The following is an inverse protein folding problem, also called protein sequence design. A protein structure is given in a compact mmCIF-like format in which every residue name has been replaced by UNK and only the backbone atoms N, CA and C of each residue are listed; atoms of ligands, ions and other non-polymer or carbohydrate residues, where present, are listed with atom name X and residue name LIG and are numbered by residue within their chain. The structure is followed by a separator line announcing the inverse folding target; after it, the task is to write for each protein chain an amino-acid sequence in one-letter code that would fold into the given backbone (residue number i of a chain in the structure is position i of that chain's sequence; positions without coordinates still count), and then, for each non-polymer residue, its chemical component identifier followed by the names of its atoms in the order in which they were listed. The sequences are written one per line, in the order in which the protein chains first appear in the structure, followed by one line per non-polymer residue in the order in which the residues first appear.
data_IF_242886722326
#
_entry.id   IF_242886722326
#
_cell.length_a   1.000
_cell.length_b   1.000
_cell.length_c   1.000
_cell.angle_alpha   90.00
_cell.angle_beta   90.00
_cell.angle_gamma   90.00
#
_symmetry.space_group_name_H-M   'P 1'
#
loop_
_entity.id
_entity.type
_entity.pdbx_description
1 polymer ?
#
# COMPACT_ATOMS: atom_id res chain seq x y z
N UNK A 1 -32.42 14.72 26.56
CA UNK A 1 -33.28 13.63 26.06
C UNK A 1 -32.25 12.56 26.44
N UNK A 2 -32.74 11.56 27.92
CA UNK A 2 -31.65 10.72 27.99
C UNK A 2 -32.39 9.44 27.51
N UNK A 3 -31.16 8.70 27.13
CA UNK A 3 -31.94 7.37 26.29
C UNK A 3 -32.51 6.19 27.33
N UNK A 4 -33.35 5.85 26.94
CA UNK A 4 -34.27 5.09 27.74
C UNK A 4 -33.81 3.59 27.63
N UNK A 5 -34.17 2.99 28.33
CA UNK A 5 -33.49 1.62 29.28
C UNK A 5 -34.47 0.71 29.31
N UNK A 6 -34.37 -0.72 28.91
CA UNK A 6 -33.58 -1.03 27.97
C UNK A 6 -33.46 -1.06 26.58
N UNK A 7 -32.42 -0.75 25.94
CA UNK A 7 -31.88 -0.59 23.80
C UNK A 7 -32.17 -2.15 23.67
N UNK A 8 -31.74 -3.38 24.34
CA UNK A 8 -32.15 -4.80 24.64
C UNK A 8 -33.11 -5.52 25.24
N UNK A 9 -34.03 -6.14 24.49
CA UNK A 9 -35.32 -6.88 25.21
C UNK A 9 -34.47 -7.67 26.01
N UNK A 10 -35.29 -7.71 27.37
CA UNK A 10 -34.56 -9.04 28.27
C UNK A 10 -34.33 -10.59 27.77
N UNK A 11 -34.96 -11.01 26.96
CA UNK A 11 -35.20 -12.44 26.13
C UNK A 11 -33.75 -12.58 25.43
N UNK A 12 -33.59 -11.38 24.88
CA UNK A 12 -32.31 -11.50 23.39
C UNK A 12 -31.30 -11.31 24.48
N UNK A 13 -31.19 -10.76 25.52
CA UNK A 13 -29.67 -10.33 26.36
C UNK A 13 -29.37 -12.57 27.17
N UNK A 14 -30.47 -12.70 27.80
CA UNK A 14 -30.14 -14.20 28.04
C UNK A 14 -29.90 -15.13 26.85
N UNK A 15 -30.53 -14.95 25.28
CA UNK A 15 -30.01 -16.03 24.98
C UNK A 15 -28.70 -15.14 24.39
N UNK A 16 -28.16 -14.30 24.00
CA UNK A 16 -26.99 -14.14 24.08
C UNK A 16 -25.83 -14.68 24.87
N UNK A 17 -26.06 -14.15 25.91
CA UNK A 17 -25.18 -14.95 27.02
C UNK A 17 -25.37 -16.74 27.50
N UNK A 18 -26.45 -17.05 26.26
CA UNK A 18 -26.53 -18.66 26.42
C UNK A 18 -25.34 -19.01 25.51
N UNK A 19 -25.01 -18.24 24.43
CA UNK A 19 -24.21 -18.62 23.49
C UNK A 19 -22.69 -18.19 23.40
N UNK A 20 -22.79 -17.02 24.21
CA UNK A 20 -21.40 -16.87 24.68
C UNK A 20 -20.26 -18.08 25.93
N UNK A 21 -21.76 -18.39 26.87
CA UNK A 21 -21.42 -19.83 27.25
C UNK A 21 -21.05 -20.85 26.79
N UNK A 22 -21.77 -21.30 25.57
CA UNK A 22 -21.47 -22.29 24.51
C UNK A 22 -19.74 -22.11 23.93
N UNK A 23 -20.14 -20.77 23.90
CA UNK A 23 -18.62 -20.45 22.96
C UNK A 23 -17.25 -21.14 24.06
N UNK A 24 -17.47 -20.25 25.21
CA UNK A 24 -16.66 -20.87 26.13
C UNK A 24 -16.86 -21.89 26.53
N UNK A 25 -17.74 -22.60 26.05
CA UNK A 25 -17.75 -24.46 26.97
C UNK A 25 -17.08 -25.18 25.56
N UNK A 26 -16.90 -25.01 24.45
CA UNK A 26 -16.31 -25.31 23.49
C UNK A 26 -15.03 -24.59 23.74
N UNK A 27 -14.74 -23.88 24.51
CA UNK A 27 -12.61 -23.63 24.56
C UNK A 27 -13.12 -22.36 23.45
N UNK A 28 -13.69 -21.70 23.21
CA UNK A 28 -13.72 -20.66 22.23
C UNK A 28 -13.50 -19.61 23.04
N UNK A 29 -12.57 -18.38 22.97
CA UNK A 29 -12.64 -17.14 23.59
C UNK A 29 -13.72 -16.12 23.11
N UNK A 30 -14.94 -15.84 22.58
CA UNK A 30 -15.43 -15.01 22.63
C UNK A 30 -14.96 -13.62 22.55
N UNK A 31 -14.28 -13.17 22.99
CA UNK A 31 -13.38 -11.93 22.92
C UNK A 31 -12.19 -12.09 21.88
N UNK A 32 -11.73 -12.71 22.19
CA UNK A 32 -10.67 -12.83 20.45
C UNK A 32 -11.61 -13.30 19.85
N UNK A 33 -12.43 -14.39 19.42
CA UNK A 33 -13.45 -14.27 18.19
C UNK A 33 -13.64 -12.69 17.73
N UNK A 34 -14.46 -12.58 18.38
CA UNK A 34 -15.17 -10.89 17.73
C UNK A 34 -14.05 -9.86 17.42
N UNK A 35 -12.55 -10.03 17.99
CA UNK A 35 -11.65 -9.56 17.61
C UNK A 35 -11.15 -9.76 16.22
N UNK A 36 -11.04 -11.31 16.12
CA UNK A 36 -10.50 -11.85 15.21
C UNK A 36 -11.24 -11.73 13.78
N UNK A 37 -12.60 -11.81 14.00
CA UNK A 37 -13.55 -11.34 13.15
C UNK A 37 -13.73 -9.94 12.67
N UNK A 38 -13.84 -9.02 14.06
CA UNK A 38 -13.53 -7.60 13.09
C UNK A 38 -11.71 -7.43 12.62
N UNK A 39 -10.69 -8.04 12.18
CA UNK A 39 -9.89 -7.61 12.40
C UNK A 39 -9.99 -8.10 10.77
N UNK A 40 -10.92 -9.43 10.18
CA UNK A 40 -11.36 -9.97 9.05
C UNK A 40 -11.86 -9.08 8.18
N UNK A 41 -12.60 -8.56 8.94
CA UNK A 41 -13.32 -7.24 8.00
C UNK A 41 -12.95 -6.29 7.66
N UNK A 42 -11.64 -5.80 8.18
CA UNK A 42 -11.10 -5.25 8.30
C UNK A 42 -9.93 -5.03 6.92
N UNK A 43 -9.46 -6.15 7.14
CA UNK A 43 -8.84 -6.74 6.00
C UNK A 43 -9.27 -7.15 5.07
N UNK A 44 -10.44 -7.54 4.49
CA UNK A 44 -11.54 -7.45 3.38
C UNK A 44 -11.74 -6.41 3.08
N UNK A 45 -12.16 -5.33 3.28
CA UNK A 45 -12.02 -3.88 3.19
C UNK A 45 -10.62 -3.76 2.48
N UNK A 46 -9.88 -3.75 3.65
CA UNK A 46 -8.59 -3.10 2.75
C UNK A 46 -7.87 -4.10 1.51
N UNK A 47 -8.07 -5.45 1.06
CA UNK A 47 -8.08 -5.72 -0.30
C UNK A 47 -9.02 -5.29 -0.98
N UNK A 48 -10.04 -4.21 -0.75
CA UNK A 48 -11.05 -4.02 -2.06
C UNK A 48 -10.28 -2.14 -1.88
N UNK A 49 -9.83 -1.78 -1.33
CA UNK A 49 -8.98 -0.75 -1.42
C UNK A 49 -8.35 -0.30 -2.10
N UNK A 50 -8.50 1.01 -3.04
CA UNK A 50 -7.51 1.60 -4.42
C UNK A 50 -6.83 1.79 -4.25
N UNK A 51 -5.82 1.67 -5.07
CA UNK A 51 -4.18 2.27 -4.95
C UNK A 51 -4.05 3.51 -4.53
N UNK A 52 -4.49 4.45 -5.55
CA UNK A 52 -4.75 5.77 -4.81
C UNK A 52 -4.84 6.39 -3.59
N UNK A 53 -6.50 5.42 -2.95
CA UNK A 53 -6.49 5.40 -1.05
C UNK A 53 -5.20 5.01 -0.80
N UNK A 54 -4.87 3.54 -0.72
CA UNK A 54 -3.43 3.33 0.02
C UNK A 54 -2.03 4.50 -0.04
N UNK A 55 -2.13 4.98 -1.43
CA UNK A 55 -1.22 5.91 -1.76
C UNK A 55 -1.11 7.12 -0.88
N UNK A 56 -2.30 7.47 -0.71
CA UNK A 56 -2.54 8.70 0.02
C UNK A 56 -2.01 8.35 1.34
N UNK A 57 -2.86 7.52 1.91
CA UNK A 57 -2.74 7.13 3.65
C UNK A 57 -0.91 6.99 3.64
N UNK A 58 -0.61 6.29 2.84
CA UNK A 58 1.65 6.17 2.92
C UNK A 58 1.52 7.82 2.77
N UNK A 59 1.10 8.47 2.36
CA UNK A 59 1.43 10.10 1.65
C UNK A 59 1.16 10.38 3.27
N UNK A 60 0.20 10.50 3.91
CA UNK A 60 -0.15 11.11 5.01
C UNK A 60 0.40 10.48 6.26
N UNK A 61 1.26 9.45 6.26
CA UNK A 61 2.09 9.01 7.35
C UNK A 61 3.52 9.26 7.19
N UNK A 62 3.86 9.39 6.02
CA UNK A 62 5.19 10.18 5.01
C UNK A 62 5.38 11.58 5.87
N UNK A 63 4.26 12.08 5.58
CA UNK A 63 4.55 13.69 6.29
C UNK A 63 4.95 13.97 7.58
N UNK A 64 4.00 13.26 7.98
CA UNK A 64 4.56 13.16 9.64
C UNK A 64 5.33 12.98 10.15
N UNK A 65 6.39 12.18 9.50
CA UNK A 65 7.94 11.39 9.93
C UNK A 65 8.86 12.30 8.46
N UNK A 66 8.41 12.88 7.74
CA UNK A 66 9.10 13.42 7.05
C UNK A 66 9.05 15.35 7.10
N UNK A 67 9.85 15.88 7.94
CA UNK A 67 9.91 17.63 7.89
C UNK A 67 10.13 18.43 6.67
N UNK A 68 10.27 17.56 5.58
CA UNK A 68 10.28 18.04 4.25
C UNK A 68 9.09 18.18 2.98
N UNK A 69 8.39 18.99 3.17
CA UNK A 69 6.92 19.10 1.77
C UNK A 69 7.53 19.24 1.10
N UNK A 70 8.75 19.59 0.23
CA UNK A 70 9.13 19.32 -1.02
C UNK A 70 9.22 17.92 -1.74
N UNK A 71 9.44 17.02 -1.02
CA UNK A 71 9.74 15.98 -1.04
C UNK A 71 8.56 14.57 -1.69
N UNK A 72 7.52 14.91 -0.30
CA UNK A 72 6.22 14.43 -0.72
C UNK A 72 5.33 15.41 -1.64
N UNK A 73 5.80 16.48 -2.06
CA UNK A 73 4.77 17.20 -3.25
C UNK A 73 5.11 16.36 -4.85
N UNK A 74 6.56 15.88 -4.56
CA UNK A 74 7.37 15.61 -5.39
C UNK A 74 6.74 14.08 -5.79
N UNK A 75 6.48 13.12 -4.49
CA UNK A 75 6.23 11.82 -4.74
C UNK A 75 4.63 12.10 -5.19
N UNK A 76 3.80 12.77 -4.73
CA UNK A 76 2.52 13.11 -5.08
C UNK A 76 2.25 13.28 -6.55
N UNK A 77 3.05 14.09 -7.19
CA UNK A 77 3.19 14.77 -8.36
C UNK A 77 3.28 13.74 -9.38
N UNK A 78 4.49 12.76 -9.14
CA UNK A 78 4.63 10.95 -9.83
C UNK A 78 3.98 10.46 -9.97
N UNK A 79 2.92 10.00 -8.59
CA UNK A 79 2.30 8.52 -9.01
C UNK A 79 1.01 9.30 -9.42
N UNK A 80 0.42 11.08 -9.17
CA UNK A 80 -0.44 11.48 -9.76
C UNK A 80 -0.47 11.53 -11.75
N UNK A 81 1.23 11.73 -11.73
CA UNK A 81 0.97 11.94 -13.56
C UNK A 81 1.03 10.42 -14.11
N UNK A 82 1.90 9.41 -13.33
CA UNK A 82 2.17 8.46 -14.14
C UNK A 82 1.66 6.85 -13.64
N UNK A 83 1.26 7.28 -12.15
CA UNK A 83 0.74 5.62 -11.89
C UNK A 83 -0.62 5.67 -11.85
N UNK A 84 -1.42 6.99 -10.89
CA UNK A 84 -2.71 6.76 -10.82
C UNK A 84 -3.57 6.56 -12.19
N UNK A 85 -3.29 6.95 -13.16
CA UNK A 85 -4.16 6.95 -14.68
C UNK A 85 -4.61 5.08 -15.29
N UNK A 86 -3.24 4.53 -14.67
CA UNK A 86 -3.23 3.22 -14.95
C UNK A 86 -4.18 2.22 -13.85
N UNK A 87 -2.93 2.55 -12.93
CA UNK A 87 -3.31 1.61 -11.64
C UNK A 87 -4.18 2.32 -10.11
N UNK A 88 -4.54 3.45 -10.85
CA UNK A 88 -5.17 4.28 -9.18
C UNK A 88 -6.48 3.49 -8.76
N UNK A 89 -7.41 3.21 -9.61
CA UNK A 89 -8.68 2.53 -9.49
C UNK A 89 -8.49 1.03 -9.38
N UNK A 90 -7.57 0.27 -9.55
CA UNK A 90 -7.27 -0.90 -9.27
C UNK A 90 -6.87 -0.88 -7.74
N UNK A 91 -7.68 -2.27 -7.49
CA UNK A 91 -7.67 -2.49 -6.00
C UNK A 91 -6.12 -3.40 -5.82
N UNK A 92 -5.91 -2.79 -4.02
CA UNK A 92 -4.48 -3.08 -3.97
C UNK A 92 -3.91 -4.77 -3.98
N UNK A 93 -4.86 -5.59 -3.87
CA UNK A 93 -5.01 -7.20 -4.14
C UNK A 93 -4.50 -7.49 -5.15
N UNK A 94 -5.50 -7.00 -6.15
CA UNK A 94 -5.36 -6.89 -7.54
C UNK A 94 -4.20 -6.71 -8.75
N UNK A 95 -3.55 -5.80 -8.10
CA UNK A 95 -2.21 -5.30 -8.50
C UNK A 95 -1.23 -6.36 -8.96
N UNK A 96 -0.78 -6.54 -10.32
CA UNK A 96 0.50 -7.62 -10.63
C UNK A 96 1.30 -7.12 -11.64
N UNK A 97 2.15 -7.76 -11.95
CA UNK A 97 3.43 -7.36 -12.16
C UNK A 97 2.99 -6.76 -13.44
N UNK A 98 2.22 -7.29 -14.02
CA UNK A 98 1.69 -6.60 -15.85
C UNK A 98 1.39 -5.58 -15.79
N UNK A 99 0.80 -4.97 -14.81
CA UNK A 99 -0.04 -3.61 -14.51
C UNK A 99 1.41 -2.59 -14.42
N UNK A 100 2.27 -2.81 -13.89
CA UNK A 100 3.14 -2.10 -13.32
C UNK A 100 4.18 -1.84 -13.91
N UNK A 101 4.50 -2.93 -14.93
CA UNK A 101 5.38 -2.82 -16.57
C UNK A 101 4.39 -2.05 -17.17
N UNK A 102 3.07 -2.23 -17.73
CA UNK A 102 2.33 -1.28 -18.47
C UNK A 102 2.69 0.20 -18.23
N UNK A 103 2.99 0.53 -16.56
CA UNK A 103 3.39 2.10 -16.32
C UNK A 103 4.53 2.35 -16.46
N UNK A 104 5.66 1.28 -15.71
CA UNK A 104 6.90 1.31 -15.97
C UNK A 104 7.53 1.81 -17.60
N UNK A 105 7.00 0.84 -18.22
CA UNK A 105 7.40 0.51 -19.93
C UNK A 105 7.66 1.95 -21.13
N UNK A 106 7.09 2.86 -20.97
CA UNK A 106 6.76 3.99 -21.75
C UNK A 106 8.08 4.74 -21.08
N UNK A 107 8.20 5.04 -19.99
CA UNK A 107 8.98 5.76 -19.02
C UNK A 107 10.87 5.23 -18.91
N UNK A 108 10.41 3.83 -18.94
CA UNK A 108 12.00 2.84 -19.07
C UNK A 108 12.83 3.42 -20.10
N UNK A 109 12.15 4.02 -21.32
CA UNK A 109 12.64 4.11 -22.82
C UNK A 109 13.25 5.55 -22.78
N UNK A 110 12.56 6.44 -22.30
CA UNK A 110 12.56 7.99 -22.33
C UNK A 110 13.29 8.40 -20.79
N UNK A 111 13.18 7.86 -19.82
CA UNK A 111 13.70 8.45 -18.51
C UNK A 111 13.73 7.40 -17.71
N UNK A 112 14.88 7.01 -17.60
CA UNK A 112 15.16 5.56 -16.45
C UNK A 112 14.93 5.66 -15.36
N UNK A 113 15.61 7.01 -14.98
CA UNK A 113 15.49 7.37 -13.08
C UNK A 113 14.75 7.90 -12.99
N UNK A 114 13.59 8.38 -14.10
CA UNK A 114 12.72 8.66 -13.31
C UNK A 114 11.41 7.38 -13.05
N UNK A 115 11.89 6.50 -14.01
CA UNK A 115 10.74 5.36 -14.17
C UNK A 115 11.50 4.70 -12.83
N UNK A 116 12.68 4.04 -12.40
CA UNK A 116 13.44 3.72 -11.20
C UNK A 116 13.18 4.24 -10.33
N UNK A 117 12.73 5.38 -9.76
CA UNK A 117 12.17 6.46 -8.73
C UNK A 117 10.72 5.91 -8.47
N UNK A 118 10.12 5.75 -9.68
CA UNK A 118 8.43 5.65 -9.30
C UNK A 118 8.52 4.41 -9.24
N UNK A 119 9.31 3.38 -9.73
CA UNK A 119 9.11 1.89 -9.47
C UNK A 119 9.63 1.64 -7.90
N UNK A 120 10.31 2.29 -7.11
CA UNK A 120 10.76 2.19 -5.63
C UNK A 120 9.12 2.62 -5.05
N UNK A 121 8.86 4.23 -5.55
CA UNK A 121 7.63 4.32 -4.76
C UNK A 121 6.26 3.94 -4.65
N UNK A 122 6.41 2.98 -5.86
CA UNK A 122 4.83 1.68 -5.82
C UNK A 122 5.40 1.17 -4.74
N UNK A 123 6.36 0.53 -5.05
CA UNK A 123 7.03 -0.92 -4.00
C UNK A 123 6.86 0.11 -2.65
N UNK A 124 7.19 0.69 -2.59
CA UNK A 124 6.90 1.26 -0.78
C UNK A 124 5.53 1.10 -0.42
N UNK A 125 4.67 1.57 -1.14
CA UNK A 125 3.03 1.85 -1.25
C UNK A 125 2.31 0.28 -1.35
N UNK A 126 3.08 -0.76 -1.73
CA UNK A 126 2.47 -1.95 -1.35
C UNK A 126 2.89 -3.10 -0.35
N UNK A 127 3.85 -2.66 -0.53
CA UNK A 127 4.45 -2.89 1.36
C UNK A 127 3.98 -2.45 2.28
N UNK A 128 3.58 -1.68 2.29
CA UNK A 128 2.19 -0.51 3.50
C UNK A 128 1.45 -1.81 3.37
N UNK A 129 0.95 -1.97 2.24
CA UNK A 129 -0.30 -3.02 2.02
C UNK A 129 -0.52 -4.10 2.34
N UNK A 130 1.27 -4.88 2.35
CA UNK A 130 1.01 -5.70 2.60
C UNK A 130 1.53 -5.85 4.06
N UNK A 131 2.07 -4.76 4.87
CA UNK A 131 2.47 -4.92 5.99
C UNK A 131 0.61 -5.00 6.61
N UNK A 132 -0.42 -4.67 6.43
CA UNK A 132 -1.99 -3.97 6.80
C UNK A 132 -2.29 -5.52 6.42
N UNK A 133 -1.75 -6.06 5.88
CA UNK A 133 -2.59 -7.94 5.41
C UNK A 133 -3.42 -7.32 4.44
N UNK A 134 -3.06 -6.39 3.51
CA UNK A 134 -4.45 -5.98 2.34
C UNK A 134 -4.08 -6.58 1.24
N UNK A 135 -2.73 -7.41 1.28
CA UNK A 135 -2.56 -7.94 0.19
C UNK A 135 -1.37 -9.59 0.84
N UNK A 136 -1.90 -10.43 0.23
CA UNK A 136 -1.16 -11.72 -0.01
C UNK A 136 0.20 -11.90 -0.98
N UNK A 137 1.10 -12.48 -0.39
CA UNK A 137 2.17 -13.22 -0.74
C UNK A 137 3.41 -12.10 -1.28
N UNK A 138 4.16 -11.86 -2.25
CA UNK A 138 5.10 -10.72 -2.82
C UNK A 138 4.77 -9.95 -3.38
N UNK A 139 5.42 -8.67 -3.39
CA UNK A 139 5.55 -7.34 -3.64
C UNK A 139 5.64 -7.44 -5.52
N UNK A 140 4.76 -7.37 -5.93
CA UNK A 140 4.84 -7.13 -7.67
C UNK A 140 6.02 -6.33 -8.33
N UNK A 141 6.31 -5.21 -7.21
CA UNK A 141 7.01 -4.00 -8.14
C UNK A 141 8.20 -4.47 -7.35
N UNK A 142 8.65 -5.11 -6.28
CA UNK A 142 10.41 -5.33 -5.98
C UNK A 142 11.36 -5.86 -7.51
N UNK A 143 12.07 -5.52 -7.24
CA UNK A 143 13.37 -5.03 -8.39
C UNK A 143 14.06 -6.93 -8.81
N UNK A 144 14.53 -7.43 -7.44
CA UNK A 144 15.26 -8.25 -7.29
C UNK A 144 14.21 -9.64 -7.70
N UNK A 145 14.40 -10.73 -8.69
CA UNK A 145 13.55 -11.58 -8.90
C UNK A 145 12.38 -11.22 -9.94
N UNK A 146 11.78 -10.18 -9.88
CA UNK A 146 10.64 -9.67 -10.73
C UNK A 146 10.85 -9.36 -12.13
N UNK A 147 10.99 -7.66 -11.78
CA UNK A 147 11.40 -6.68 -12.75
C UNK A 147 12.56 -6.56 -13.39
N UNK A 148 13.70 -7.44 -12.49
CA UNK A 148 14.73 -7.36 -13.70
C UNK A 148 15.52 -8.27 -14.78
N UNK A 149 14.19 -9.10 -15.22
CA UNK A 149 14.65 -9.87 -16.23
C UNK A 149 13.52 -9.35 -17.49
N UNK A 150 12.53 -8.65 -16.97
CA UNK A 150 11.28 -8.13 -17.73
C UNK A 150 11.85 -6.47 -18.51
N UNK A 151 12.99 -6.07 -17.82
CA UNK A 151 13.06 -4.83 -18.41
C UNK A 151 14.57 -4.62 -18.54
N UNK A 152 14.81 -4.45 -19.98
CA UNK A 152 16.54 -3.82 -20.39
C UNK A 152 17.37 -3.27 -19.24
N UNK A 153 18.49 -3.17 -19.06
CA UNK A 153 19.61 -2.98 -17.90
C UNK A 153 19.40 -1.57 -18.38
N UNK A 154 19.22 -0.50 -17.44
CA UNK A 154 19.21 0.73 -17.61
C UNK A 154 20.69 1.26 -18.38
N UNK A 155 21.42 0.57 -17.89
CA UNK A 155 23.05 0.91 -18.25
C UNK A 155 23.73 0.29 -19.95
N UNK A 156 22.51 -0.26 -20.37
CA UNK A 156 22.17 -0.32 -22.03
C UNK A 156 21.59 0.85 -22.47
N UNK A 157 21.12 1.23 -22.12
CA UNK A 157 19.76 2.27 -22.64
C UNK A 157 20.46 3.97 -22.55
N UNK A 158 20.81 4.10 -21.47
CA UNK A 158 21.30 5.97 -21.13
C UNK A 158 22.57 5.09 -20.66
N UNK A 159 23.83 5.95 -21.14
CA UNK A 159 25.19 5.93 -20.87
C UNK A 159 25.34 7.56 -20.31
N UNK A 160 25.55 6.85 -18.54
CA UNK A 160 25.98 7.81 -17.62
C UNK A 160 26.86 8.55 -18.14
N UNK A 161 26.53 9.83 -18.26
CA UNK A 161 27.61 11.27 -18.71
C UNK A 161 28.39 11.22 -17.52
N UNK A 162 29.55 10.90 -16.75
CA UNK A 162 30.51 11.46 -15.55
C UNK A 162 30.55 12.71 -15.70
N UNK A 163 30.19 13.86 -15.48
CA UNK A 163 30.09 15.27 -15.18
C UNK A 163 31.47 15.19 -14.66
N UNK A 164 32.63 16.11 -14.71
CA UNK A 164 34.09 16.43 -13.93
C UNK A 164 33.41 16.83 -12.83
N UNK A 165 33.74 16.84 -11.80
CA UNK A 165 33.50 17.51 -10.22
C UNK A 165 34.15 18.58 -10.62
N UNK A 166 33.15 20.08 -10.20
CA UNK A 166 33.14 21.14 -10.50
C UNK A 166 35.01 21.32 -9.50
N UNK A 167 36.03 21.84 -10.18
CA UNK A 167 36.90 21.97 -8.73
C UNK A 167 37.12 23.25 -8.43
N UNK A 168 36.32 23.46 -6.91
CA UNK A 168 36.20 24.25 -6.43
C UNK A 168 37.69 25.26 -5.94
N UNK A 169 37.31 25.71 -6.95
CA UNK A 169 38.87 27.10 -6.85
C UNK A 169 38.62 27.85 -5.34
N UNK A 170 39.65 27.25 -4.29
CA UNK A 170 39.61 28.22 -3.18
C UNK A 170 40.92 28.80 -3.52
N UNK A 171 40.09 30.16 -2.96
CA UNK A 171 40.90 31.37 -3.40
C UNK A 171 40.93 32.24 -1.54
#
# INVERSE_FOLDING_TARGET
MKPSYPELPLAEARDKAREFRSEIKAGINPIEANQERKAEAIREQGRNTTFSECAQLVLSMREKELKNIKHIAQWRSSLENYAFPVIGHLSVNQINKTHILEVLQPIWLEKNATASRLRGRIETILDYAKAKEFREGDNPAGWKGMLKPLLPEPSKIQKRKHHAPCRTALR
#
